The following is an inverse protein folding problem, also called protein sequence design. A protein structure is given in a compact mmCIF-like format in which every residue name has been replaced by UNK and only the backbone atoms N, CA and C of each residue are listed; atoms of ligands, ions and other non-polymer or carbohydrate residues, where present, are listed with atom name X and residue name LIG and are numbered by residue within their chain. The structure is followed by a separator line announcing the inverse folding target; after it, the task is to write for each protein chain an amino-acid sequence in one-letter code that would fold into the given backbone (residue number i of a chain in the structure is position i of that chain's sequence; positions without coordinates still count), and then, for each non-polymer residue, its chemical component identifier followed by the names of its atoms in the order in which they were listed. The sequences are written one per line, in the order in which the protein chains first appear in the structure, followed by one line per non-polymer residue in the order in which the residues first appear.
data_IF_105071273246
#
_entry.id   IF_105071273246
#
_cell.length_a   1.000
_cell.length_b   1.000
_cell.length_c   1.000
_cell.angle_alpha   90.00
_cell.angle_beta   90.00
_cell.angle_gamma   90.00
#
_symmetry.space_group_name_H-M   'P 1'
#
loop_
_entity.id
_entity.type
_entity.pdbx_description
1 polymer ?
#
# COMPACT_ATOMS: atom_id res chain seq x y z
N UNK A 1 -13.59 -29.81 32.97
CA UNK A 1 -12.91 -29.05 31.72
C UNK A 1 -12.73 -27.57 32.12
N UNK A 2 -11.67 -26.73 31.66
CA UNK A 2 -11.33 -25.68 32.10
C UNK A 2 -11.79 -24.48 30.70
N UNK A 3 -12.78 -24.99 29.96
CA UNK A 3 -13.13 -24.04 29.31
C UNK A 3 -14.69 -23.73 29.51
N UNK A 4 -14.39 -22.34 30.16
CA UNK A 4 -15.73 -21.55 29.95
C UNK A 4 -15.88 -20.59 29.04
N UNK A 5 -17.08 -20.48 28.81
CA UNK A 5 -17.14 -19.51 27.77
C UNK A 5 -16.00 -18.20 27.19
N UNK A 6 -16.09 -17.84 28.19
CA UNK A 6 -14.45 -16.51 27.92
C UNK A 6 -13.20 -17.45 27.77
N UNK A 7 -13.18 -18.08 28.65
CA UNK A 7 -11.94 -19.21 28.26
C UNK A 7 -11.88 -19.31 26.67
N UNK A 8 -13.13 -19.82 26.18
CA UNK A 8 -13.05 -20.28 25.22
C UNK A 8 -12.99 -19.01 23.92
N UNK A 9 -13.73 -18.30 24.35
CA UNK A 9 -13.28 -16.67 23.38
C UNK A 9 -11.79 -16.60 23.51
N UNK A 10 -11.04 -16.48 24.44
CA UNK A 10 -9.81 -16.36 24.82
C UNK A 10 -9.11 -17.16 23.39
N UNK A 11 -9.21 -18.66 23.81
CA UNK A 11 -8.63 -19.42 22.88
C UNK A 11 -8.77 -19.28 21.65
N UNK A 12 -9.86 -18.89 21.18
CA UNK A 12 -10.00 -18.35 19.57
C UNK A 12 -9.45 -17.40 18.90
N UNK A 13 -9.35 -16.13 19.98
CA UNK A 13 -8.91 -15.43 19.46
C UNK A 13 -7.28 -15.03 19.73
N UNK A 14 -6.77 -16.28 20.58
CA UNK A 14 -5.22 -16.26 20.59
C UNK A 14 -4.81 -16.95 18.99
N UNK A 15 -5.88 -17.80 18.90
CA UNK A 15 -5.79 -18.53 17.98
C UNK A 15 -5.78 -18.09 16.38
N UNK A 16 -6.55 -16.92 16.08
CA UNK A 16 -6.63 -16.25 14.71
C UNK A 16 -5.40 -15.06 15.14
N UNK A 17 -4.80 -14.70 16.29
CA UNK A 17 -3.53 -13.60 16.07
C UNK A 17 -2.05 -14.54 16.24
N UNK A 18 -2.28 -15.95 15.87
CA UNK A 18 -1.25 -16.76 15.57
C UNK A 18 -0.43 -17.20 16.95
N UNK A 19 -0.46 -16.59 17.93
CA UNK A 19 0.29 -16.74 19.24
C UNK A 19 -0.04 -17.84 19.77
N UNK A 20 -1.08 -18.84 19.56
CA UNK A 20 -1.37 -20.39 20.73
C UNK A 20 -1.75 -19.41 22.03
N UNK A 21 -2.49 -20.77 22.95
CA UNK A 21 -3.04 -20.32 23.95
C UNK A 21 -2.11 -21.32 25.42
N UNK A 22 -2.26 -21.04 26.19
CA UNK A 22 -1.99 -21.85 27.20
C UNK A 22 -3.07 -23.03 27.71
N UNK A 23 -4.28 -23.00 27.48
CA UNK A 23 -4.96 -23.49 27.51
C UNK A 23 -5.06 -24.90 26.60
N UNK A 24 -4.52 -26.10 26.79
CA UNK A 24 -4.65 -27.74 26.36
C UNK A 24 -5.53 -27.98 26.20
N UNK A 25 -6.30 -28.21 24.89
CA UNK A 25 -7.68 -29.09 25.14
C UNK A 25 -7.36 -31.21 25.40
N UNK A 26 -8.28 -31.17 26.82
CA UNK A 26 -7.88 -32.35 27.06
C UNK A 26 -8.30 -33.43 26.44
N UNK A 27 -9.89 -33.28 26.15
CA UNK A 27 -10.49 -34.60 25.15
C UNK A 27 -10.21 -34.41 23.14
N UNK A 28 -9.79 -35.79 22.89
CA UNK A 28 -9.70 -36.13 21.63
C UNK A 28 -10.78 -35.67 20.60
N UNK A 29 -11.86 -35.53 21.35
CA UNK A 29 -12.90 -34.54 19.93
C UNK A 29 -12.91 -32.99 19.77
N UNK A 30 -11.98 -32.65 20.89
CA UNK A 30 -11.96 -30.86 20.95
C UNK A 30 -10.67 -30.79 20.70
N UNK A 31 -9.77 -32.03 20.52
CA UNK A 31 -8.44 -31.64 19.67
C UNK A 31 -8.40 -31.25 18.22
N UNK A 32 -9.88 -32.29 17.68
CA UNK A 32 -10.03 -32.59 16.10
C UNK A 32 -10.34 -31.26 15.65
N UNK A 33 -11.08 -30.31 16.64
CA UNK A 33 -12.03 -29.24 16.45
C UNK A 33 -11.02 -28.43 16.35
N UNK A 34 -10.18 -28.72 17.53
CA UNK A 34 -8.81 -27.19 17.16
C UNK A 34 -8.11 -27.37 16.62
N UNK A 35 -7.93 -28.01 15.59
CA UNK A 35 -7.15 -28.50 14.86
C UNK A 35 -7.39 -28.43 13.28
N UNK A 36 -8.82 -28.52 12.89
CA UNK A 36 -9.47 -27.70 12.34
C UNK A 36 -9.71 -26.46 12.17
N UNK A 37 -9.78 -25.75 13.61
CA UNK A 37 -10.21 -24.22 13.68
C UNK A 37 -8.84 -24.04 12.86
N UNK A 38 -7.55 -24.05 13.74
CA UNK A 38 -6.20 -23.49 13.15
C UNK A 38 -5.76 -23.88 11.81
N UNK A 39 -6.42 -24.88 11.63
CA UNK A 39 -5.81 -25.43 9.72
C UNK A 39 -6.59 -24.02 8.86
N UNK A 40 -8.04 -23.63 9.11
CA UNK A 40 -8.64 -22.94 8.96
C UNK A 40 -8.44 -21.39 9.05
N UNK A 41 -7.61 -21.13 10.06
CA UNK A 41 -7.10 -19.79 10.76
C UNK A 41 -5.86 -19.47 9.60
N UNK A 42 -4.93 -20.69 9.22
CA UNK A 42 -4.37 -20.79 9.06
C UNK A 42 -4.14 -19.94 7.22
N UNK A 43 -5.21 -20.98 6.61
CA UNK A 43 -5.41 -20.41 4.97
C UNK A 43 -5.53 -18.84 5.53
N UNK A 44 -6.53 -18.41 6.08
CA UNK A 44 -7.08 -17.39 6.00
C UNK A 44 -5.96 -15.95 6.61
N UNK A 45 -5.05 -16.69 7.33
CA UNK A 45 -4.01 -15.60 7.60
C UNK A 45 -2.99 -15.43 6.39
N UNK A 46 -2.75 -16.31 5.46
CA UNK A 46 -2.34 -16.51 4.68
C UNK A 46 -2.55 -16.10 3.04
N UNK A 47 -3.85 -15.90 3.40
CA UNK A 47 -4.50 -15.20 2.12
C UNK A 47 -4.66 -13.89 2.44
N UNK A 48 -5.07 -13.64 3.38
CA UNK A 48 -4.79 -11.78 3.81
C UNK A 48 -3.31 -11.35 3.22
N UNK A 49 -2.26 -12.14 3.98
CA UNK A 49 -1.02 -11.78 4.00
C UNK A 49 -0.36 -11.49 2.35
N UNK A 50 -0.93 -12.45 1.90
CA UNK A 50 -0.46 -12.93 0.00
C UNK A 50 -1.32 -11.37 -0.64
N UNK A 51 -2.36 -11.47 -0.42
CA UNK A 51 -3.67 -10.29 -1.01
C UNK A 51 -2.72 -8.55 -0.67
N UNK A 52 -2.53 -8.58 0.85
CA UNK A 52 -1.86 -7.68 1.27
C UNK A 52 -0.63 -7.05 1.13
N UNK A 53 0.24 -8.47 0.49
CA UNK A 53 1.89 -7.97 -0.34
C UNK A 53 1.16 -7.89 -1.78
N UNK A 54 0.77 -8.38 -2.37
CA UNK A 54 0.23 -8.34 -3.80
C UNK A 54 -0.31 -6.54 -3.84
N UNK A 55 -1.31 -6.26 -3.20
CA UNK A 55 -1.65 -4.76 -3.25
C UNK A 55 -0.26 -3.82 -2.70
N UNK A 56 0.48 -4.24 -2.52
CA UNK A 56 1.34 -3.50 -1.57
C UNK A 56 2.60 -3.18 -2.94
N UNK A 57 2.76 -4.28 -3.34
CA UNK A 57 3.50 -4.35 -5.29
C UNK A 57 2.88 -3.69 -6.16
N UNK A 58 1.68 -3.59 -6.37
CA UNK A 58 1.18 -2.82 -7.02
C UNK A 58 1.03 -1.11 -6.69
N UNK A 59 1.91 -0.49 -7.24
CA UNK A 59 2.07 0.92 -7.95
C UNK A 59 0.73 1.47 -8.51
N UNK A 60 -0.10 1.52 -7.62
CA UNK A 60 -1.41 2.81 -8.23
C UNK A 60 -0.95 3.50 -8.97
N UNK A 61 -0.96 3.59 -10.38
CA UNK A 61 -0.66 4.36 -11.50
C UNK A 61 -2.26 5.49 -11.70
N UNK A 62 -2.29 6.63 -10.69
CA UNK A 62 -3.39 7.52 -10.72
C UNK A 62 -3.55 8.26 -11.17
N UNK A 63 -3.82 7.73 -13.04
CA UNK A 63 -4.06 7.92 -13.99
C UNK A 63 -5.26 9.07 -13.72
N UNK A 64 -4.74 10.72 -14.22
CA UNK A 64 -5.86 11.51 -14.16
C UNK A 64 -6.71 11.67 -15.38
N UNK A 65 -6.43 10.49 -16.71
CA UNK A 65 -6.99 10.21 -17.20
C UNK A 65 -6.53 9.35 -18.10
N UNK A 66 -7.23 8.81 -18.78
CA UNK A 66 -6.59 7.56 -19.84
C UNK A 66 -6.42 8.05 -21.18
N UNK A 67 -8.13 8.53 -22.05
CA UNK A 67 -8.20 9.16 -23.11
C UNK A 67 -8.63 10.31 -22.83
N UNK A 68 -8.38 11.13 -24.24
CA UNK A 68 -8.32 12.24 -24.78
C UNK A 68 -10.00 12.75 -24.50
N UNK A 69 -10.97 12.26 -24.48
CA UNK A 69 -12.38 12.04 -24.41
C UNK A 69 -12.80 12.45 -23.31
N UNK A 70 -11.79 11.93 -22.11
CA UNK A 70 -11.97 12.29 -20.41
C UNK A 70 -11.19 13.60 -20.33
N UNK A 71 -10.20 14.09 -20.88
CA UNK A 71 -9.33 14.89 -21.02
C UNK A 71 -10.09 16.47 -21.16
N UNK A 72 -10.73 15.55 -22.94
CA UNK A 72 -11.92 16.88 -23.19
C UNK A 72 -13.31 16.93 -22.58
N UNK A 73 -13.94 16.08 -21.60
CA UNK A 73 -15.41 16.11 -20.76
C UNK A 73 -14.82 16.34 -19.58
N UNK A 74 -13.66 17.15 -19.21
CA UNK A 74 -13.81 17.66 -17.95
C UNK A 74 -14.32 18.39 -17.43
N UNK A 75 -14.87 18.65 -16.41
CA UNK A 75 -16.24 19.40 -15.89
C UNK A 75 -14.72 20.51 -15.51
N UNK A 76 -15.25 22.15 -15.40
CA UNK A 76 -14.37 22.73 -14.98
C UNK A 76 -13.67 23.13 -13.68
N UNK A 77 -15.03 22.63 -12.82
CA UNK A 77 -15.57 22.07 -11.07
C UNK A 77 -14.84 20.84 -10.81
N UNK A 78 -13.73 20.41 -11.42
CA UNK A 78 -13.21 18.89 -11.47
C UNK A 78 -12.49 18.90 -10.24
N UNK A 79 -11.84 18.60 -9.14
CA UNK A 79 -11.16 18.63 -8.12
C UNK A 79 -9.48 18.51 -8.89
N UNK A 80 -9.60 18.14 -9.83
CA UNK A 80 -7.91 18.79 -10.22
C UNK A 80 -8.71 18.70 -11.89
N UNK A 81 -8.09 20.07 -12.50
CA UNK A 81 -8.36 20.23 -13.66
C UNK A 81 -6.83 20.21 -14.98
N UNK A 82 -6.99 19.67 -15.83
CA UNK A 82 -5.66 19.60 -16.54
C UNK A 82 -5.85 20.26 -17.50
N UNK A 83 -4.90 21.39 -17.31
CA UNK A 83 -4.97 22.52 -18.75
C UNK A 83 -4.18 21.81 -20.00
N UNK A 84 -4.55 21.89 -21.10
CA UNK A 84 -4.08 21.35 -22.36
C UNK A 84 -3.63 22.25 -23.25
N UNK A 85 -2.84 21.90 -24.13
CA UNK A 85 -2.57 23.29 -24.91
C UNK A 85 -1.42 22.40 -26.40
N UNK A 86 -1.39 22.96 -27.39
CA UNK A 86 -0.06 22.79 -28.41
C UNK A 86 0.62 23.39 -28.60
N UNK A 87 1.69 23.54 -29.70
CA UNK A 87 2.80 24.44 -29.85
C UNK A 87 2.08 24.98 -30.59
N UNK A 88 2.22 26.77 -30.55
CA UNK A 88 1.20 28.02 -31.39
C UNK A 88 1.88 27.96 -32.73
N UNK A 89 1.63 28.08 -33.97
CA UNK A 89 1.27 27.98 -35.21
C UNK A 89 2.15 26.58 -35.59
N UNK A 90 1.79 25.09 -34.86
CA UNK A 90 2.11 23.91 -35.06
C UNK A 90 1.45 23.46 -35.83
N UNK A 91 1.31 22.03 -36.30
CA UNK A 91 0.74 21.58 -37.40
C UNK A 91 -0.08 20.76 -36.30
N UNK A 92 0.19 20.21 -34.99
CA UNK A 92 -1.13 19.99 -34.08
C UNK A 92 -2.46 21.09 -33.97
N UNK A 93 -2.11 22.49 -33.87
CA UNK A 93 -2.74 23.45 -33.53
C UNK A 93 -3.85 23.31 -34.79
N UNK A 94 -3.10 23.08 -36.07
CA UNK A 94 -3.78 23.48 -37.07
C UNK A 94 -4.80 22.11 -37.77
N UNK A 95 -4.35 21.00 -36.47
CA UNK A 95 -5.25 19.37 -36.63
C UNK A 95 -6.44 19.72 -36.27
N UNK A 96 -6.20 20.62 -34.77
CA UNK A 96 -7.66 20.20 -33.90
C UNK A 96 -8.35 22.01 -34.68
N UNK A 97 -7.79 23.02 -35.45
CA UNK A 97 -8.27 23.95 -35.90
C UNK A 97 -9.50 23.08 -36.98
N UNK A 98 -8.82 22.39 -37.92
CA UNK A 98 -9.69 21.83 -39.11
C UNK A 98 -10.40 20.56 -38.96
N UNK A 99 -10.88 20.10 -37.54
CA UNK A 99 -10.89 18.33 -36.99
C UNK A 99 -12.53 18.16 -37.40
N UNK A 100 -13.04 17.80 -38.21
CA UNK A 100 -15.06 17.65 -37.61
C UNK A 100 -15.63 16.70 -36.75
N UNK A 101 -14.51 16.53 -36.11
CA UNK A 101 -14.41 15.48 -34.61
C UNK A 101 -15.37 16.55 -33.68
N UNK A 102 -16.27 16.38 -32.83
CA UNK A 102 -17.08 16.97 -31.95
C UNK A 102 -16.39 17.35 -30.54
N UNK A 103 -15.25 16.22 -30.25
CA UNK A 103 -14.76 16.20 -29.19
C UNK A 103 -13.39 17.34 -29.53
N UNK A 104 -12.76 16.79 -30.74
CA UNK A 104 -11.32 17.79 -31.20
C UNK A 104 -11.78 19.36 -31.18
N UNK A 105 -13.10 19.79 -31.98
CA UNK A 105 -13.47 21.22 -31.61
C UNK A 105 -13.49 21.56 -30.42
N UNK A 106 -14.34 20.83 -29.56
CA UNK A 106 -14.36 21.40 -28.18
C UNK A 106 -13.08 21.93 -27.72
N UNK A 107 -12.19 20.68 -27.86
CA UNK A 107 -11.09 21.05 -27.21
C UNK A 107 -9.70 22.12 -28.23
N UNK A 108 -9.89 22.60 -29.34
CA UNK A 108 -9.98 23.66 -30.16
C UNK A 108 -10.74 24.88 -30.15
N UNK A 109 -11.51 24.73 -28.80
CA UNK A 109 -12.72 25.92 -28.66
C UNK A 109 -12.15 26.95 -27.25
N UNK A 110 -11.94 25.23 -26.36
CA UNK A 110 -10.81 25.81 -25.05
C UNK A 110 -9.09 26.60 -25.19
N UNK A 111 -9.21 25.64 -26.26
CA UNK A 111 -7.38 26.13 -26.73
C UNK A 111 -7.36 27.41 -27.48
N UNK A 112 -8.52 27.68 -28.01
CA UNK A 112 -8.38 29.59 -28.96
C UNK A 112 -8.77 30.27 -27.92
N UNK A 113 -9.87 30.15 -26.91
CA UNK A 113 -10.23 30.82 -25.92
C UNK A 113 -9.24 31.50 -25.15
N UNK A 114 -8.05 30.11 -24.47
CA UNK A 114 -7.10 30.46 -23.41
C UNK A 114 -6.11 30.79 -23.91
N UNK A 115 -5.32 31.12 -25.61
CA UNK A 115 -4.23 30.74 -26.23
C UNK A 115 -3.35 31.07 -25.94
N UNK A 116 -3.18 32.55 -24.63
CA UNK A 116 -2.35 33.25 -24.02
C UNK A 116 -1.53 32.07 -22.81
N UNK A 117 -2.45 31.62 -21.89
CA UNK A 117 -2.35 30.51 -21.33
C UNK A 117 -1.98 28.83 -21.58
N UNK A 118 -2.52 28.63 -22.47
CA UNK A 118 -2.52 27.41 -22.55
C UNK A 118 -1.77 26.57 -23.70
N UNK A 119 -1.24 27.60 -24.80
CA UNK A 119 -0.38 27.30 -25.93
C UNK A 119 1.28 27.75 -25.67
N UNK A 120 2.49 27.07 -26.26
CA UNK A 120 2.83 27.14 -26.04
C UNK A 120 4.31 27.85 -27.01
N UNK A 121 5.34 28.10 -27.10
CA UNK A 121 6.21 29.18 -28.38
C UNK A 121 6.79 27.57 -29.00
N UNK A 122 7.38 27.09 -27.86
CA UNK A 122 8.40 25.53 -28.60
C UNK A 122 7.81 24.68 -27.60
N UNK A 123 8.04 23.16 -28.70
CA UNK A 123 7.83 21.90 -27.88
C UNK A 123 8.70 21.56 -26.87
N UNK A 124 10.07 22.65 -26.50
CA UNK A 124 10.65 22.41 -25.44
C UNK A 124 10.16 23.24 -24.04
N UNK A 125 9.95 24.13 -24.64
CA UNK A 125 9.13 24.50 -23.54
C UNK A 125 7.70 24.02 -23.10
N UNK A 126 6.54 23.50 -23.87
CA UNK A 126 6.00 22.66 -23.72
C UNK A 126 6.23 21.68 -23.15
N UNK A 127 7.34 21.16 -22.94
CA UNK A 127 7.68 19.64 -22.13
C UNK A 127 8.14 19.84 -20.89
N UNK A 128 9.30 21.15 -20.84
CA UNK A 128 9.53 21.95 -19.54
C UNK A 128 8.42 22.36 -18.95
N UNK A 129 7.30 22.96 -19.08
CA UNK A 129 6.20 23.35 -18.55
C UNK A 129 5.26 21.97 -17.94
N UNK A 130 5.30 20.63 -18.35
CA UNK A 130 4.95 19.37 -18.33
C UNK A 130 5.12 18.95 -16.64
N UNK A 131 6.54 19.54 -17.42
CA UNK A 131 8.05 18.71 -15.99
C UNK A 131 7.60 19.85 -14.69
N UNK A 132 7.55 20.90 -15.08
CA UNK A 132 7.07 22.08 -13.85
C UNK A 132 6.58 21.98 -13.17
N UNK A 133 5.38 19.98 -13.05
CA UNK A 133 4.62 20.04 -12.00
C UNK A 133 3.46 20.99 -11.86
N UNK A 134 3.23 21.36 -12.91
CA UNK A 134 1.61 22.08 -13.56
C UNK A 134 0.96 20.97 -13.80
N UNK A 135 -0.57 21.04 -13.41
CA UNK A 135 -1.25 20.05 -14.11
C UNK A 135 -1.86 20.38 -15.50
N UNK A 136 -1.13 20.05 -16.43
CA UNK A 136 -0.86 20.45 -17.99
C UNK A 136 -0.63 19.75 -18.70
N UNK A 137 -0.65 19.08 -19.42
CA UNK A 137 -0.71 18.06 -20.65
C UNK A 137 -0.76 18.72 -22.17
N UNK A 138 0.77 18.52 -22.65
CA UNK A 138 1.26 19.29 -23.73
C UNK A 138 1.08 17.80 -24.92
N UNK A 139 0.20 18.80 -26.10
CA UNK A 139 -0.18 18.14 -27.17
C UNK A 139 1.05 17.87 -28.33
N UNK A 140 1.79 17.05 -28.47
CA UNK A 140 2.89 17.14 -29.75
C UNK A 140 2.89 15.65 -30.46
N UNK A 141 3.53 15.68 -31.58
CA UNK A 141 3.83 14.83 -32.34
C UNK A 141 4.39 13.92 -31.84
N UNK A 142 3.75 12.06 -31.98
CA UNK A 142 4.10 10.95 -31.14
C UNK A 142 5.82 10.74 -31.37
N UNK A 143 6.20 10.78 -32.71
CA UNK A 143 7.78 10.99 -32.69
C UNK A 143 9.03 11.66 -31.77
N UNK A 144 8.27 13.28 -31.51
CA UNK A 144 8.83 14.12 -30.65
C UNK A 144 8.43 13.65 -29.30
N UNK A 145 7.33 12.73 -28.96
CA UNK A 145 6.87 12.54 -27.68
C UNK A 145 7.88 10.96 -27.30
N UNK A 146 8.17 10.39 -27.86
CA UNK A 146 8.59 9.42 -27.89
C UNK A 146 10.29 9.57 -27.30
N UNK A 147 10.82 10.66 -28.43
CA UNK A 147 11.94 10.93 -28.39
C UNK A 147 12.46 11.82 -26.65
N UNK A 148 11.22 12.41 -26.21
CA UNK A 148 11.51 13.44 -24.74
C UNK A 148 11.15 12.19 -23.75
N UNK A 149 10.36 10.91 -23.96
CA UNK A 149 9.79 10.05 -22.72
C UNK A 149 11.08 9.46 -23.19
N UNK A 150 12.11 8.71 -23.47
CA UNK A 150 13.48 8.58 -23.59
C UNK A 150 14.29 8.63 -23.33
N UNK A 151 14.02 9.92 -22.55
CA UNK A 151 15.42 11.00 -21.89
C UNK A 151 14.70 11.70 -20.76
N UNK A 152 13.49 11.35 -20.09
CA UNK A 152 13.07 12.44 -18.99
C UNK A 152 12.29 11.75 -19.09
N UNK A 153 12.46 10.53 -17.72
CA UNK A 153 11.39 9.36 -16.79
C UNK A 153 10.22 9.91 -16.05
N UNK A 154 10.73 11.44 -15.79
CA UNK A 154 9.36 12.14 -15.95
C UNK A 154 8.19 12.32 -16.17
N UNK A 155 8.09 11.95 -17.57
CA UNK A 155 7.40 12.55 -18.43
C UNK A 155 6.61 10.43 -18.97
N UNK A 156 5.24 10.35 -19.30
CA UNK A 156 4.30 9.66 -19.73
C UNK A 156 3.99 10.10 -21.38
N UNK A 157 3.86 9.07 -22.23
CA UNK A 157 2.71 9.19 -22.97
C UNK A 157 1.88 8.74 -22.05
N UNK A 158 0.41 9.45 -22.56
CA UNK A 158 -1.38 8.91 -22.05
C UNK A 158 -2.16 8.90 -23.67
N UNK A 159 -2.73 7.61 -23.60
CA UNK A 159 -3.32 7.83 -24.59
C UNK A 159 -3.11 6.95 -25.69
N UNK A 160 -4.10 6.83 -27.11
CA UNK A 160 -3.25 6.35 -28.13
C UNK A 160 -3.13 7.77 -29.17
N UNK A 161 -2.59 7.93 -30.10
CA UNK A 161 -2.41 8.36 -31.06
C UNK A 161 -3.98 9.29 -31.98
N UNK A 162 -3.39 10.42 -31.59
CA UNK A 162 -5.26 11.13 -32.49
C UNK A 162 -5.46 10.98 -33.93
N UNK A 163 -4.07 10.86 -34.43
CA UNK A 163 -4.08 10.74 -36.05
C UNK A 163 -2.97 9.96 -36.24
N UNK A 164 -3.38 9.59 -37.50
CA UNK A 164 -2.13 8.61 -38.43
C UNK A 164 -1.05 9.69 -39.64
N UNK A 165 -0.68 10.51 -38.86
CA UNK A 165 0.44 11.11 -40.04
C UNK A 165 1.80 10.76 -39.99
N UNK A 166 2.83 10.91 -41.17
CA UNK A 166 4.15 10.77 -41.84
C UNK A 166 5.05 11.53 -41.97
N UNK A 167 6.08 11.50 -41.81
CA UNK A 167 7.49 12.27 -42.20
C UNK A 167 7.36 12.09 -43.11
N UNK A 168 7.43 12.87 -44.30
CA UNK A 168 7.49 12.65 -45.82
C UNK A 168 8.68 14.00 -46.29
N UNK A 169 10.05 13.54 -47.04
CA UNK A 169 10.85 14.28 -47.69
C UNK A 169 10.28 15.32 -48.84
N UNK A 170 9.93 16.19 -48.91
CA UNK A 170 9.25 17.23 -49.38
C UNK A 170 10.77 17.88 -50.80
N UNK A 171 9.86 18.18 -51.86
CA UNK A 171 10.91 18.15 -53.51
C UNK A 171 10.04 19.12 -53.98
N UNK A 172 10.70 19.76 -54.98
CA UNK A 172 9.87 20.63 -56.10
C UNK A 172 8.79 19.67 -56.76
N UNK A 173 8.09 20.23 -57.60
CA UNK A 173 6.86 19.84 -58.69
C UNK A 173 8.24 19.59 -59.46
N UNK A 174 7.64 18.06 -60.12
CA UNK A 174 8.72 17.52 -61.21
C UNK A 174 10.17 17.19 -61.28
N UNK A 175 10.71 17.21 -59.99
CA UNK A 175 11.75 17.29 -59.65
C UNK A 175 12.26 15.51 -60.30
N UNK A 176 13.42 15.09 -61.16
CA UNK A 176 13.60 14.32 -62.11
C UNK A 176 13.85 13.24 -60.89
N UNK A 177 14.58 13.10 -59.47
CA UNK A 177 14.94 12.55 -58.74
C UNK A 177 13.97 11.81 -57.86
N UNK A 178 12.99 12.48 -57.80
CA UNK A 178 11.42 11.97 -56.96
C UNK A 178 11.97 10.78 -57.09
N UNK A 179 11.63 9.85 -57.88
CA UNK A 179 11.10 8.18 -58.00
C UNK A 179 12.18 7.67 -57.69
N UNK A 180 13.56 7.96 -57.91
CA UNK A 180 14.92 7.16 -57.49
C UNK A 180 14.65 7.61 -56.09
N UNK A 181 14.40 8.64 -55.44
CA UNK A 181 14.25 8.53 -54.01
C UNK A 181 13.22 7.77 -53.39
N UNK A 182 12.23 7.74 -54.18
CA UNK A 182 10.77 7.01 -53.35
C UNK A 182 10.41 5.89 -53.48
N UNK A 183 11.58 5.45 -54.74
CA UNK A 183 12.09 3.70 -54.37
C UNK A 183 12.94 3.28 -53.20
N UNK A 184 14.41 4.23 -53.16
CA UNK A 184 15.27 3.92 -52.20
C UNK A 184 14.35 3.86 -50.71
N UNK A 185 13.91 4.88 -50.49
CA UNK A 185 13.09 4.68 -48.87
C UNK A 185 12.09 3.59 -49.06
N UNK A 186 11.42 3.57 -49.91
CA UNK A 186 10.52 1.94 -49.80
C UNK A 186 11.93 0.79 -49.34
N UNK A 187 12.54 0.54 -50.37
CA UNK A 187 13.98 -0.23 -50.25
C UNK A 187 14.66 -0.43 -48.77
N UNK A 188 14.61 0.71 -48.33
CA UNK A 188 15.41 0.80 -46.94
C UNK A 188 14.09 0.47 -45.58
N UNK A 189 12.56 0.73 -45.89
CA UNK A 189 11.58 0.10 -45.26
C UNK A 189 11.67 -1.21 -45.54
N UNK A 190 11.54 -1.80 -46.24
CA UNK A 190 11.82 -2.99 -46.38
C UNK A 190 13.14 -3.84 -46.04
N UNK A 191 13.95 -3.75 -46.04
CA UNK A 191 15.57 -4.17 -45.62
C UNK A 191 15.56 -3.33 -43.42
N UNK A 192 14.27 -2.93 -43.40
CA UNK A 192 14.19 -2.37 -42.01
C UNK A 192 15.27 -1.75 -41.54
N UNK A 193 16.23 -0.97 -42.33
CA UNK A 193 16.87 -0.08 -41.96
C UNK A 193 16.46 1.56 -41.64
N UNK A 194 15.63 1.71 -41.73
CA UNK A 194 14.68 2.82 -40.56
C UNK A 194 14.48 2.81 -39.23
N UNK A 195 13.68 1.15 -39.08
CA UNK A 195 13.39 0.57 -37.96
C UNK A 195 14.92 0.81 -37.17
N UNK A 196 15.79 0.43 -37.21
CA UNK A 196 17.24 0.36 -36.84
C UNK A 196 17.74 1.93 -37.05
N UNK A 197 17.54 2.56 -37.38
CA UNK A 197 17.87 3.98 -37.61
C UNK A 197 16.78 4.36 -36.08
N UNK A 198 15.71 4.34 -36.23
CA UNK A 198 14.77 4.91 -35.15
C UNK A 198 15.41 4.10 -34.17
N UNK A 199 15.45 3.03 -34.07
CA UNK A 199 15.98 2.33 -32.68
C UNK A 199 17.37 3.22 -31.75
N UNK A 200 18.15 3.65 -32.84
CA UNK A 200 19.82 3.80 -32.69
C UNK A 200 19.43 5.42 -32.16
N UNK A 201 18.62 5.87 -33.02
CA UNK A 201 18.56 7.59 -32.63
C UNK A 201 17.57 7.93 -31.35
N UNK A 202 16.59 7.25 -30.82
CA UNK A 202 15.54 7.19 -30.40
C UNK A 202 15.84 6.44 -28.82
N UNK A 203 16.21 5.45 -29.13
CA UNK A 203 16.86 4.56 -27.47
C UNK A 203 18.04 4.25 -27.55
N UNK A 204 18.90 4.26 -28.07
CA UNK A 204 20.25 4.42 -27.87
C UNK A 204 21.33 4.97 -27.69
N UNK A 205 21.22 6.43 -28.58
CA UNK A 205 22.53 7.51 -28.96
C UNK A 205 21.32 8.55 -28.01
N UNK A 206 22.83 9.30 -27.76
CA UNK A 206 22.38 10.75 -27.14
C UNK A 206 21.30 10.62 -25.98
N UNK A 207 21.22 10.07 -24.94
CA UNK A 207 20.48 9.70 -23.46
C UNK A 207 19.31 9.22 -24.10
N UNK A 208 18.78 8.25 -25.26
CA UNK A 208 17.80 7.53 -25.06
C UNK A 208 18.53 5.91 -24.16
N UNK A 209 17.19 6.02 -23.91
CA UNK A 209 17.05 4.93 -23.24
C UNK A 209 17.59 5.41 -21.85
N UNK A 210 17.60 6.19 -21.26
CA UNK A 210 17.74 6.75 -19.74
C UNK A 210 16.96 6.45 -18.49
N UNK A 211 15.74 6.00 -18.73
CA UNK A 211 14.03 5.71 -18.50
C UNK A 211 14.23 4.08 -18.64
N UNK A 212 15.37 3.24 -19.07
CA UNK A 212 15.75 1.78 -19.08
C UNK A 212 16.33 1.15 -18.47
N UNK A 213 16.90 2.16 -17.60
CA UNK A 213 18.14 1.78 -16.22
C UNK A 213 17.19 1.12 -15.14
N UNK A 214 17.34 -0.20 -15.68
CA UNK A 214 17.29 -1.13 -14.50
C UNK A 214 15.27 -1.48 -13.76
N UNK A 215 15.13 -2.10 -15.47
CA UNK A 215 13.97 -3.57 -14.76
C UNK A 215 14.64 -4.58 -13.99
N UNK A 216 16.18 -4.00 -13.41
CA UNK A 216 16.75 -5.45 -12.54
C UNK A 216 17.39 -4.91 -11.05
N UNK A 217 16.60 -3.54 -11.31
CA UNK A 217 17.27 -3.06 -9.87
C UNK A 217 15.88 -2.08 -9.05
N UNK A 218 14.61 -2.29 -9.08
CA UNK A 218 13.91 -1.80 -8.53
C UNK A 218 14.12 -2.42 -6.84
N UNK A 219 14.91 -1.38 -6.32
CA UNK A 219 14.99 -1.24 -4.69
C UNK A 219 12.90 -1.44 -4.20
N UNK A 220 12.71 -1.74 -3.76
CA UNK A 220 11.49 -2.26 -3.78
C UNK A 220 10.94 -0.71 -2.75
N UNK A 221 9.95 -0.11 -3.29
CA UNK A 221 9.85 1.43 -2.19
C UNK A 221 9.70 0.89 -0.99
N UNK A 222 10.04 1.82 -0.47
CA UNK A 222 10.27 1.66 0.87
C UNK A 222 9.16 2.01 1.96
N UNK A 223 8.14 1.07 2.10
CA UNK A 223 7.07 0.77 2.94
C UNK A 223 7.04 2.47 3.75
N UNK A 224 6.58 3.52 2.78
CA UNK A 224 6.22 4.61 3.73
C UNK A 224 4.96 4.48 4.68
N UNK A 225 5.39 5.23 5.78
CA UNK A 225 4.36 5.65 6.87
C UNK A 225 2.65 5.51 6.55
N UNK A 226 2.75 6.14 5.13
CA UNK A 226 1.18 6.69 4.69
C UNK A 226 0.61 4.94 4.56
N UNK A 227 0.68 3.67 4.43
CA UNK A 227 0.55 2.68 3.86
C UNK A 227 0.19 1.92 6.04
N UNK A 228 1.33 2.33 6.45
CA UNK A 228 1.29 1.52 7.70
C UNK A 228 0.76 2.13 8.80
N UNK A 229 0.30 3.54 8.97
CA UNK A 229 -0.08 4.63 9.83
C UNK A 229 -1.44 4.24 10.61
N UNK A 230 -2.65 3.47 9.96
CA UNK A 230 -3.56 2.93 10.47
C UNK A 230 -3.59 1.75 11.65
N UNK A 231 -2.53 1.11 11.68
CA UNK A 231 -2.30 0.17 12.61
C UNK A 231 -1.38 1.22 13.73
N UNK A 232 -0.92 1.91 13.58
CA UNK A 232 -0.38 2.71 14.98
C UNK A 232 -1.60 3.24 15.26
N UNK A 233 -2.51 3.67 14.54
CA UNK A 233 -3.23 4.45 15.11
C UNK A 233 -4.49 3.36 15.85
N UNK A 234 -5.12 2.42 15.99
CA UNK A 234 -5.32 1.05 16.09
C UNK A 234 -4.81 0.66 17.06
N UNK A 235 -3.12 0.58 17.01
CA UNK A 235 -2.40 0.48 18.67
C UNK A 235 -2.62 1.11 19.53
N UNK A 236 -2.71 2.80 19.44
CA UNK A 236 -2.63 3.66 20.17
C UNK A 236 -4.30 4.32 21.16
N UNK A 237 -5.41 3.85 20.02
CA UNK A 237 -6.51 3.81 20.76
C UNK A 237 -7.03 2.48 21.22
N UNK A 238 -6.42 1.41 20.92
CA UNK A 238 -6.73 0.17 21.62
C UNK A 238 -5.76 0.01 23.19
N UNK A 239 -5.21 0.21 23.46
CA UNK A 239 -3.72 0.50 25.04
C UNK A 239 -4.73 2.14 25.36
N UNK A 240 -5.23 3.09 24.92
CA UNK A 240 -6.43 3.96 25.57
C UNK A 240 -7.29 3.19 26.28
N UNK A 241 -7.78 2.59 25.66
CA UNK A 241 -9.29 1.87 25.84
C UNK A 241 -9.04 0.94 26.85
N UNK A 242 -8.29 0.10 26.87
CA UNK A 242 -7.58 -1.06 27.79
C UNK A 242 -7.64 -0.45 29.06
N UNK A 243 -6.85 0.78 28.98
CA UNK A 243 -6.24 1.30 30.30
C UNK A 243 -7.06 1.92 31.00
N UNK A 244 -8.03 2.84 30.57
CA UNK A 244 -9.24 3.29 30.41
C UNK A 244 -10.49 2.31 31.38
N UNK A 245 -10.07 1.03 30.67
CA UNK A 245 -10.98 -0.14 31.45
C UNK A 245 -10.35 -0.71 32.85
N UNK A 246 -8.83 -0.64 32.57
CA UNK A 246 -8.15 -1.28 33.74
C UNK A 246 -8.85 -0.12 34.68
N UNK A 247 -8.92 0.96 34.70
CA UNK A 247 -9.08 1.86 35.85
C UNK A 247 -10.18 2.03 35.82
N UNK A 248 -10.87 1.95 35.38
CA UNK A 248 -11.96 1.67 35.82
C UNK A 248 -12.74 0.29 36.60
N UNK A 249 -12.27 -0.97 36.28
CA UNK A 249 -12.72 -1.97 37.37
C UNK A 249 -11.73 -1.40 38.65
N UNK A 250 -10.39 -1.00 38.62
CA UNK A 250 -9.68 -0.51 39.92
C UNK A 250 -10.75 0.39 40.82
N UNK A 251 -11.26 1.46 39.81
CA UNK A 251 -11.97 2.34 40.72
C UNK A 251 -13.54 1.51 40.97
N UNK A 252 -14.05 0.48 40.45
CA UNK A 252 -15.19 -0.24 40.59
C UNK A 252 -14.84 -1.01 41.58
N UNK A 253 -14.02 -1.66 41.81
CA UNK A 253 -13.41 -2.94 43.28
C UNK A 253 -13.19 -1.57 44.11
N UNK A 254 -12.89 -0.30 44.55
CA UNK A 254 -12.20 0.44 45.46
C UNK A 254 -13.73 0.90 45.92
N UNK A 255 -14.39 1.38 45.04
CA UNK A 255 -15.81 1.55 45.37
C UNK A 255 -16.97 0.51 46.05
N UNK A 256 -16.68 -0.58 45.46
CA UNK A 256 -17.45 -1.98 46.41
C UNK A 256 -16.80 -2.09 47.68
N UNK A 257 -15.54 -2.05 47.48
CA UNK A 257 -14.90 -2.25 49.07
C UNK A 257 -15.01 -0.84 50.37
N UNK A 258 -15.72 -0.01 49.84
CA UNK A 258 -15.91 1.16 50.52
C UNK A 258 -16.86 0.44 51.67
N UNK A 259 -16.12 -0.16 52.94
CA UNK A 259 -16.47 -0.02 53.98
C UNK A 259 -14.82 0.00 55.10
N UNK A 260 -14.97 1.50 55.01
CA UNK A 260 -13.72 2.01 56.00
C UNK A 260 -11.98 2.14 55.47
N UNK A 261 -11.78 3.41 55.74
CA UNK A 261 -10.60 4.13 55.88
C UNK A 261 -10.14 4.73 54.34
N UNK A 262 -9.63 6.24 53.99
CA UNK A 262 -8.59 6.63 52.89
C UNK A 262 -8.20 6.08 51.66
N UNK A 263 -9.49 6.15 50.84
CA UNK A 263 -9.69 5.82 49.50
C UNK A 263 -8.14 6.48 48.84
N UNK A 264 -7.80 7.54 48.70
CA UNK A 264 -6.52 7.56 48.29
C UNK A 264 -5.06 7.16 48.94
N UNK A 265 -5.25 6.25 50.13
CA UNK A 265 -4.00 5.40 50.83
C UNK A 265 -3.75 4.22 50.03
N UNK A 266 -5.05 3.16 50.10
CA UNK A 266 -5.50 2.54 49.44
C UNK A 266 -5.16 2.56 47.86
N UNK A 267 -5.79 3.56 47.05
CA UNK A 267 -5.16 3.48 45.76
C UNK A 267 -3.82 4.04 45.47
N UNK A 268 -3.03 4.48 46.17
CA UNK A 268 -1.87 4.70 46.22
C UNK A 268 -0.77 3.34 46.23
N UNK A 269 -1.31 2.97 47.27
CA UNK A 269 -0.61 1.13 47.60
C UNK A 269 -1.38 0.11 46.30
N UNK A 270 -2.21 0.06 46.30
CA UNK A 270 -2.54 -0.95 44.82
C UNK A 270 -2.00 -0.24 43.27
N UNK A 271 -1.28 1.10 43.32
CA UNK A 271 -1.39 1.42 42.06
C UNK A 271 0.44 1.27 42.00
N UNK A 272 1.28 1.13 43.60
CA UNK A 272 2.42 0.98 43.47
C UNK A 272 2.18 -0.53 43.17
N UNK A 273 1.65 -1.26 43.80
CA UNK A 273 1.61 -2.77 43.63
C UNK A 273 1.35 -3.39 42.52
N UNK A 274 0.88 -2.34 41.38
CA UNK A 274 0.48 -2.78 39.81
C UNK A 274 1.74 -2.42 39.28
N UNK A 275 2.18 -1.38 39.61
CA UNK A 275 3.70 -0.61 39.15
C UNK A 275 5.13 -1.53 39.36
N UNK A 276 4.75 -2.11 40.50
CA UNK A 276 6.09 -3.18 41.31
C UNK A 276 5.76 -4.56 41.20
N UNK A 277 5.25 -4.83 39.86
CA UNK A 277 5.16 -6.22 39.50
C UNK A 277 5.16 -7.51 39.87
N UNK A 278 5.43 -7.31 41.25
CA UNK A 278 5.51 -8.54 42.16
C UNK A 278 4.35 -9.27 42.17
N UNK A 279 3.76 -10.56 41.46
CA UNK A 279 3.57 -11.68 41.66
C UNK A 279 1.61 -11.90 41.21
N UNK A 280 1.07 -12.52 40.46
CA UNK A 280 -0.24 -13.03 40.28
C UNK A 280 -1.40 -13.11 41.81
N UNK A 281 -0.67 -12.92 42.66
CA UNK A 281 -1.51 -13.75 43.86
C UNK A 281 -1.47 -13.29 45.53
N UNK A 282 -2.35 -12.52 45.62
CA UNK A 282 -2.71 -11.58 47.01
C UNK A 282 -2.74 -12.75 47.97
N UNK A 283 -1.75 -12.16 49.05
CA UNK A 283 -1.84 -12.86 50.15
C UNK A 283 -2.76 -12.19 51.22
N UNK A 284 -3.61 -12.85 51.95
CA UNK A 284 -4.73 -12.41 52.66
C UNK A 284 -4.05 -12.19 53.79
N UNK A 285 -3.74 -11.17 54.72
CA UNK A 285 -3.12 -11.02 55.97
C UNK A 285 -4.44 -11.96 57.24
N UNK A 286 -3.38 -12.52 58.34
CA UNK A 286 -3.87 -13.49 59.05
C UNK A 286 -4.38 -12.71 60.19
N UNK A 287 -5.44 -12.65 60.19
CA UNK A 287 -6.10 -11.73 61.50
C UNK A 287 -5.72 -12.05 62.66
N UNK A 288 -4.89 -11.38 63.25
CA UNK A 288 -4.61 -11.34 64.88
C UNK A 288 -5.87 -11.56 65.97
N UNK A 289 -6.10 -12.60 66.10
CA UNK A 289 -6.78 -12.79 67.52
C UNK A 289 -6.67 -14.30 67.84
N UNK A 290 -6.09 -15.09 68.99
CA UNK A 290 -6.55 -16.26 69.35
C UNK A 290 -5.08 -16.90 69.72
N UNK A 291 -4.57 -17.13 70.76
CA UNK A 291 -3.69 -17.90 71.45
C UNK A 291 -3.77 -19.49 71.00
N UNK A 292 -2.78 -20.35 70.54
CA UNK A 292 -2.94 -21.57 70.29
C UNK A 292 -1.71 -21.91 69.51
N UNK A 293 -0.60 -22.81 70.47
CA UNK A 293 -0.03 -23.94 70.49
C UNK A 293 0.77 -23.93 68.63
N UNK A 294 1.99 -24.01 69.01
CA UNK A 294 2.83 -24.71 67.26
C UNK A 294 3.47 -25.67 67.32
N UNK A 295 2.53 -26.64 67.06
CA UNK A 295 2.60 -27.91 67.22
C UNK A 295 1.61 -28.67 66.57
N UNK A 296 1.50 -28.65 65.14
CA UNK A 296 0.45 -29.95 63.78
C UNK A 296 0.72 -28.61 62.52
N UNK A 297 1.05 -29.65 61.84
CA UNK A 297 0.91 -29.46 60.18
C UNK A 297 2.33 -29.75 59.70
N UNK A 298 3.47 -30.30 60.18
CA UNK A 298 4.73 -30.46 59.64
C UNK A 298 4.46 -31.97 59.52
N UNK A 299 4.00 -32.82 59.65
CA UNK A 299 3.67 -34.30 59.83
C UNK A 299 3.35 -34.74 58.21
N UNK A 300 2.27 -34.33 57.79
CA UNK A 300 1.82 -34.97 56.64
C UNK A 300 2.34 -34.88 55.11
N UNK A 301 3.86 -34.29 55.32
CA UNK A 301 3.68 -33.48 53.82
C UNK A 301 5.21 -34.96 53.32
N UNK A 302 5.76 -35.39 54.29
CA UNK A 302 6.64 -36.64 54.19
C UNK A 302 5.77 -37.72 53.97
N UNK A 303 4.76 -38.02 54.29
CA UNK A 303 4.17 -39.72 53.65
C UNK A 303 3.55 -39.75 52.43
N UNK A 304 3.72 -38.51 51.85
CA UNK A 304 3.25 -38.53 50.05
C UNK A 304 4.61 -39.44 49.02
N UNK A 305 5.67 -39.15 49.57
CA UNK A 305 7.10 -39.29 48.12
C UNK A 305 7.51 -40.40 48.33
N UNK A 306 6.83 -41.79 49.01
CA UNK A 306 7.57 -43.29 49.08
C UNK A 306 6.13 -44.07 48.20
N UNK A 307 5.95 -44.21 46.88
CA UNK A 307 5.37 -44.75 46.56
C UNK A 307 5.27 -44.72 45.21
N UNK A 308 6.63 -45.45 44.30
CA UNK A 308 6.43 -45.30 43.28
C UNK A 308 7.09 -47.12 42.51
N UNK A 309 6.12 -48.31 42.17
CA UNK A 309 6.53 -49.22 41.59
C UNK A 309 6.85 -48.83 40.20
N UNK A 310 8.36 -49.41 40.20
CA UNK A 310 9.07 -49.82 38.91
C UNK A 310 8.44 -50.93 38.17
N UNK A 311 8.72 -50.74 36.85
CA UNK A 311 8.01 -51.81 35.93
C UNK A 311 8.74 -51.32 34.50
N UNK A 312 9.94 -51.54 33.71
CA UNK A 312 9.75 -51.97 32.63
C UNK A 312 8.89 -51.92 31.32
N UNK A 313 9.54 -51.38 30.49
CA UNK A 313 10.75 -52.28 29.21
C UNK A 313 10.41 -51.40 27.80
N UNK A 314 11.77 -50.98 27.47
CA UNK A 314 12.02 -51.00 25.90
C UNK A 314 11.71 -52.11 25.79
N UNK A 315 11.11 -51.74 23.94
CA UNK A 315 11.89 -52.87 23.03
C UNK A 315 10.92 -52.41 21.43
N UNK A 316 11.78 -52.00 21.14
CA UNK A 316 11.44 -52.05 19.24
C UNK A 316 10.59 -50.88 18.63
#
# INVERSE_FOLDING_TARGET
NQFSLNNSFWYVTGAILQQGSELAPASTSTRLLASAWSFFVLIIANSYTANLAAFLTVESNNNLFSTVNELAAQAPDAPVFVKYGAKGGGATEGFFKRSNDTTYQKMWTYMHDNYKDVMTKSNKEGVDRVLGKEEYAFLMESASIDYEVERKCELRQVGQPLDNKGYGIVMPKKAWYRNLLSSSVVRMQEKGKLRQLYKKWWQEKRGGGACNVDEGGGDAEELDLDNVGGVFLVLMFGSLLACFIALGELMYEVFIKEDKDSFWSELKKELKFVISCKGTVKQLKPSENGNGSAEEIVVNEEERKSKTPNGLRKRS
#
